data_IF_695519518553
#
_entry.id   IF_695519518553
#
_cell.length_a   1.000
_cell.length_b   1.000
_cell.length_c   1.000
_cell.angle_alpha   90.00
_cell.angle_beta   90.00
_cell.angle_gamma   90.00
#
_symmetry.space_group_name_H-M   'P 1'
#
loop_
_entity.id
_entity.type
_entity.pdbx_description
1 polymer ?
#
# COMPACT_ATOMS: atom_id res chain seq x y z
N UNK A 1 4.74 -22.01 -15.20
CA UNK A 1 5.68 -21.91 -14.23
C UNK A 1 6.91 -21.51 -14.98
N UNK A 2 7.51 -19.74 -15.37
CA UNK A 2 8.22 -19.92 -15.46
C UNK A 2 9.42 -19.29 -14.69
N UNK A 3 10.90 -19.96 -15.02
CA UNK A 3 11.70 -20.18 -13.78
C UNK A 3 12.45 -18.95 -14.24
N UNK A 4 12.01 -18.05 -13.30
CA UNK A 4 12.19 -16.70 -13.36
C UNK A 4 13.36 -16.60 -12.84
N UNK A 5 14.33 -15.73 -12.85
CA UNK A 5 15.88 -15.38 -12.52
C UNK A 5 15.67 -15.42 -11.31
N UNK A 6 16.32 -15.67 -10.04
CA UNK A 6 16.19 -15.34 -8.87
C UNK A 6 16.68 -13.99 -8.57
N UNK A 7 15.19 -12.88 -8.48
CA UNK A 7 15.50 -11.57 -7.86
C UNK A 7 16.67 -11.17 -7.06
N UNK A 8 17.10 -12.21 -6.30
CA UNK A 8 18.61 -12.04 -5.33
C UNK A 8 19.77 -11.86 -5.88
N UNK A 9 19.50 -12.36 -7.60
CA UNK A 9 21.07 -12.65 -8.54
C UNK A 9 21.17 -11.28 -9.08
N UNK A 10 19.75 -10.41 -9.39
CA UNK A 10 19.81 -9.43 -10.15
C UNK A 10 20.45 -8.14 -9.08
N UNK A 11 20.97 -7.22 -10.64
CA UNK A 11 21.39 -5.87 -10.32
C UNK A 11 20.07 -4.97 -9.54
N UNK A 12 20.34 -3.77 -9.07
CA UNK A 12 19.48 -3.26 -8.61
C UNK A 12 18.42 -2.58 -10.03
N UNK A 13 18.98 -2.05 -11.53
CA UNK A 13 18.48 -2.13 -12.03
C UNK A 13 17.62 -3.22 -12.54
N UNK A 14 17.79 -4.03 -12.78
CA UNK A 14 16.98 -5.48 -12.84
C UNK A 14 16.29 -5.45 -12.21
N UNK A 15 16.40 -5.34 -10.86
CA UNK A 15 15.15 -5.23 -9.89
C UNK A 15 14.04 -4.56 -9.56
N UNK A 16 14.40 -3.20 -10.78
CA UNK A 16 13.93 -1.80 -10.70
C UNK A 16 12.45 -2.70 -12.00
N UNK A 17 13.21 -2.84 -13.02
CA UNK A 17 12.44 -3.43 -14.36
C UNK A 17 11.79 -4.60 -14.10
N UNK A 18 12.36 -5.39 -13.56
CA UNK A 18 11.47 -6.60 -12.91
C UNK A 18 9.92 -6.52 -11.93
N UNK A 19 10.13 -5.63 -11.06
CA UNK A 19 8.64 -4.99 -10.32
C UNK A 19 7.83 -4.09 -11.26
N UNK A 20 8.47 -3.06 -12.71
CA UNK A 20 7.67 -2.32 -13.15
C UNK A 20 7.40 -3.55 -14.49
N UNK A 21 6.99 -4.81 -14.38
CA UNK A 21 6.85 -5.80 -15.00
C UNK A 21 5.55 -6.84 -14.36
N UNK A 22 5.83 -6.54 -13.02
CA UNK A 22 4.69 -7.34 -12.55
C UNK A 22 5.17 -8.12 -11.54
N UNK A 23 6.67 -8.22 -11.55
CA UNK A 23 7.31 -9.43 -10.90
C UNK A 23 6.86 -9.45 -9.20
N UNK A 24 6.69 -10.50 -8.63
CA UNK A 24 6.36 -10.97 -7.37
C UNK A 24 7.15 -10.71 -6.15
N UNK A 25 7.03 -9.81 -4.99
CA UNK A 25 7.66 -9.34 -4.28
C UNK A 25 7.98 -10.30 -3.03
N UNK A 26 6.62 -11.24 -3.33
CA UNK A 26 6.50 -12.62 -2.49
C UNK A 26 8.11 -13.34 -2.09
N UNK A 27 8.00 -13.52 -3.24
CA UNK A 27 9.78 -14.38 -3.98
C UNK A 27 10.82 -13.82 -2.64
N UNK A 28 11.10 -12.33 -2.20
CA UNK A 28 12.29 -11.65 -1.46
C UNK A 28 11.63 -12.06 -0.51
N UNK A 29 10.58 -11.81 0.06
CA UNK A 29 9.98 -11.55 1.41
C UNK A 29 9.97 -13.01 2.10
N UNK A 30 10.25 -13.71 1.71
CA UNK A 30 9.48 -15.92 2.21
C UNK A 30 11.30 -15.84 2.83
N UNK A 31 12.12 -14.79 2.37
CA UNK A 31 13.26 -15.65 3.58
C UNK A 31 14.02 -13.95 4.32
N UNK A 32 13.10 -13.51 4.01
CA UNK A 32 13.33 -12.12 4.82
C UNK A 32 13.92 -12.40 5.91
N UNK A 33 14.58 -11.92 6.77
CA UNK A 33 15.35 -12.15 8.39
C UNK A 33 13.79 -11.23 8.92
N UNK A 34 13.36 -11.43 9.97
CA UNK A 34 12.32 -10.62 10.59
C UNK A 34 13.53 -9.34 11.11
N UNK A 35 12.96 -8.35 10.53
CA UNK A 35 13.83 -7.01 11.11
C UNK A 35 13.62 -7.01 12.51
N UNK A 36 14.74 -6.51 13.11
CA UNK A 36 14.66 -5.82 14.66
C UNK A 36 13.25 -5.55 15.52
N UNK A 37 12.91 -6.01 16.39
CA UNK A 37 11.94 -5.46 17.08
C UNK A 37 11.97 -4.77 16.99
N UNK A 38 10.83 -3.66 16.70
CA UNK A 38 10.68 -2.22 16.94
C UNK A 38 10.03 -1.51 18.28
N UNK A 39 10.04 -2.52 19.16
CA UNK A 39 9.23 -2.64 20.12
C UNK A 39 7.84 -2.53 20.05
N UNK A 40 6.82 -2.35 21.51
CA UNK A 40 5.23 -2.19 21.36
C UNK A 40 4.80 -1.32 20.09
N UNK A 41 3.35 -2.03 19.24
CA UNK A 41 2.89 -1.11 18.39
C UNK A 41 2.47 -0.04 19.11
N UNK A 42 2.90 0.84 18.46
CA UNK A 42 2.47 2.23 19.07
C UNK A 42 0.94 2.35 19.29
N UNK A 43 0.16 2.81 20.58
CA UNK A 43 -1.02 3.29 20.15
C UNK A 43 -1.58 4.04 19.10
N UNK A 44 -2.55 3.86 18.63
CA UNK A 44 -3.33 4.38 17.27
C UNK A 44 -2.98 5.78 17.18
N UNK A 45 -3.09 6.43 18.28
CA UNK A 45 -3.26 7.86 18.41
C UNK A 45 -1.43 8.36 18.45
N UNK A 46 -0.55 7.53 18.72
CA UNK A 46 0.66 7.94 18.31
C UNK A 46 2.00 7.24 17.26
N UNK A 47 0.78 6.48 16.39
CA UNK A 47 1.54 6.06 15.22
C UNK A 47 1.71 7.77 14.07
N UNK A 48 2.88 8.00 13.89
CA UNK A 48 3.05 8.66 12.99
C UNK A 48 2.23 8.31 11.46
N UNK A 49 0.88 9.16 11.50
CA UNK A 49 -0.04 9.09 10.09
C UNK A 49 1.33 8.53 8.90
N UNK A 50 0.84 6.86 8.58
CA UNK A 50 1.54 6.06 8.23
C UNK A 50 1.42 6.38 6.63
N UNK A 51 2.60 7.24 5.97
CA UNK A 51 2.17 7.63 4.26
C UNK A 51 2.17 5.91 3.17
N UNK A 52 0.75 5.31 3.20
CA UNK A 52 0.60 4.41 2.84
C UNK A 52 0.24 5.11 1.03
N UNK A 53 1.13 4.04 -0.01
CA UNK A 53 0.87 4.16 -1.34
C UNK A 53 0.07 3.48 -2.32
N UNK A 54 -0.86 3.51 -2.89
CA UNK A 54 -2.05 2.76 -3.53
C UNK A 54 -1.95 3.04 -5.26
N UNK A 55 -2.16 2.10 -5.62
CA UNK A 55 -1.76 1.96 -7.27
C UNK A 55 -3.22 2.03 -7.24
N UNK A 56 -4.46 2.94 -7.99
CA UNK A 56 -5.55 3.15 -8.73
C UNK A 56 -5.50 3.25 -10.13
N UNK A 57 -6.67 2.86 -10.97
CA UNK A 57 -6.75 3.20 -12.72
C UNK A 57 -6.81 4.72 -12.59
N UNK A 58 -6.12 5.50 -13.23
CA UNK A 58 -6.28 7.04 -13.88
C UNK A 58 -7.54 7.31 -13.99
N UNK A 59 -8.90 7.03 -14.32
CA UNK A 59 -10.01 7.51 -14.36
C UNK A 59 -10.51 7.50 -12.80
N UNK A 60 -10.12 6.86 -12.12
CA UNK A 60 -10.91 7.04 -10.11
C UNK A 60 -10.00 8.31 -9.60
N UNK A 61 -8.30 8.34 -10.06
CA UNK A 61 -7.83 9.33 -10.02
C UNK A 61 -8.01 10.80 -10.30
N UNK A 62 -8.26 10.79 -11.52
CA UNK A 62 -9.16 11.79 -11.97
C UNK A 62 -10.56 12.22 -11.55
N UNK A 63 -11.49 11.39 -10.95
CA UNK A 63 -12.76 11.59 -10.35
C UNK A 63 -12.54 11.92 -9.17
N UNK A 64 -11.24 11.39 -8.10
CA UNK A 64 -11.04 12.44 -6.78
C UNK A 64 -10.42 13.50 -7.05
N UNK A 65 -9.89 13.69 -8.18
CA UNK A 65 -9.66 15.01 -8.29
C UNK A 65 -10.16 15.87 -8.15
N UNK A 66 -11.20 15.65 -8.91
CA UNK A 66 -12.69 16.48 -9.06
C UNK A 66 -13.36 16.34 -8.18
N UNK A 67 -13.01 15.47 -7.55
CA UNK A 67 -14.24 15.37 -5.81
C UNK A 67 -13.32 16.07 -5.16
N UNK A 68 -12.40 16.34 -4.83
CA UNK A 68 -11.18 16.90 -3.75
C UNK A 68 -11.58 18.50 -4.19
N UNK A 69 -12.01 18.83 -5.73
CA UNK A 69 -11.56 20.33 -5.76
C UNK A 69 -11.28 21.64 -4.75
N UNK A 70 -12.13 21.62 -3.96
CA UNK A 70 -12.35 22.70 -2.81
C UNK A 70 -11.95 22.16 -1.35
N UNK A 71 -12.25 20.79 -1.23
CA UNK A 71 -12.00 19.88 0.17
C UNK A 71 -10.73 20.37 0.80
N UNK A 72 -10.53 21.12 2.46
CA UNK A 72 -9.77 21.22 2.73
C UNK A 72 -9.19 19.76 3.24
N UNK A 73 -9.35 19.14 3.21
CA UNK A 73 -8.95 17.76 3.16
C UNK A 73 -8.18 16.97 1.71
N UNK A 74 -8.65 17.66 1.04
CA UNK A 74 -8.14 16.87 -0.57
C UNK A 74 -8.91 15.41 -0.65
N UNK A 75 -8.21 14.31 -1.67
CA UNK A 75 -8.15 13.25 -2.56
C UNK A 75 -7.70 12.57 -0.74
N UNK A 76 -6.57 12.72 0.02
CA UNK A 76 -6.56 11.77 1.13
C UNK A 76 -7.77 11.92 2.06
N UNK A 77 -8.14 13.51 2.17
CA UNK A 77 -9.54 13.19 3.02
C UNK A 77 -10.59 12.00 2.56
N UNK A 78 -11.09 12.30 1.29
CA UNK A 78 -11.86 11.80 0.84
C UNK A 78 -11.39 10.33 0.70
N UNK A 79 -10.43 9.29 1.06
CA UNK A 79 -10.10 8.50 0.83
C UNK A 79 -10.32 7.77 1.94
N UNK A 80 -9.84 8.35 3.35
CA UNK A 80 -10.58 8.17 4.70
C UNK A 80 -11.31 8.06 4.88
N UNK A 81 -12.41 8.85 4.38
CA UNK A 81 -14.11 9.19 5.07
C UNK A 81 -14.71 7.72 4.10
N UNK A 82 -14.53 7.38 2.73
CA UNK A 82 -14.37 5.78 2.15
C UNK A 82 -13.82 4.69 2.81
N UNK A 83 -13.14 4.81 3.54
CA UNK A 83 -12.90 3.92 4.39
C UNK A 83 -13.45 3.30 5.37
N UNK A 84 -13.59 4.41 6.43
CA UNK A 84 -14.46 4.55 7.65
C UNK A 84 -15.54 3.93 7.11
N UNK A 85 -16.21 4.56 6.20
CA UNK A 85 -17.82 4.06 5.89
C UNK A 85 -17.78 2.50 5.37
N UNK A 86 -16.78 2.47 4.49
CA UNK A 86 -16.43 0.94 4.30
C UNK A 86 -16.70 0.02 5.66
N UNK A 87 -15.49 0.05 6.85
CA UNK A 87 -15.28 -0.50 7.66
C UNK A 87 -16.62 -0.34 8.45
N UNK A 88 -17.37 0.93 8.74
CA UNK A 88 -18.74 1.05 8.97
C UNK A 88 -19.49 -0.03 8.96
N UNK A 89 -19.97 0.16 7.82
CA UNK A 89 -21.03 -1.17 7.61
C UNK A 89 -20.29 -2.45 7.43
N UNK A 90 -19.38 -2.99 7.37
CA UNK A 90 -18.91 -4.37 7.40
C UNK A 90 -17.99 -4.82 8.92
N UNK A 91 -18.03 -4.16 9.34
CA UNK A 91 -17.17 -3.80 11.17
C UNK A 91 -18.48 -5.25 11.80
N UNK A 92 -19.59 -5.45 11.52
CA UNK A 92 -20.38 -7.10 11.87
C UNK A 92 -19.71 -8.51 10.88
N UNK A 93 -18.76 -8.24 9.92
CA UNK A 93 -18.83 -9.46 9.10
C UNK A 93 -17.46 -10.51 9.51
N UNK A 94 -16.57 -9.55 10.52
CA UNK A 94 -15.15 -9.87 11.20
C UNK A 94 -15.25 -10.58 12.77
N UNK A 95 -16.34 -10.75 13.25
CA UNK A 95 -17.05 -11.38 14.02
C UNK A 95 -17.25 -12.99 14.40
#
# INVERSE_FOLDING_TARGET
>A
MSAGRDPRAMSREELVAYFDRGGDISELLRDATRGPDLGPTPAPESVPMVVTGVRLPSTIVRQLDELAGNDKGGRSGLIRRAIDEYLARHAGEAA
#
